data_IF_678992770718
#
_entry.id   IF_678992770718
#
_cell.length_a   1.000
_cell.length_b   1.000
_cell.length_c   1.000
_cell.angle_alpha   90.00
_cell.angle_beta   90.00
_cell.angle_gamma   90.00
#
_symmetry.space_group_name_H-M   'P 1'
#
loop_
_entity.id
_entity.type
_entity.pdbx_description
1 polymer ?
#
# COMPACT_ATOMS: atom_id res chain seq x y z
N UNK A 1 56.31 -1.96 22.50
CA UNK A 1 56.11 -1.07 21.32
C UNK A 1 55.03 -1.43 20.67
N UNK A 2 54.35 -0.09 20.70
CA UNK A 2 52.65 -0.14 20.26
C UNK A 2 52.82 1.02 18.99
N UNK A 3 51.84 0.35 17.84
CA UNK A 3 51.46 0.91 17.32
C UNK A 3 50.95 2.64 17.34
N UNK A 4 50.76 3.34 16.68
CA UNK A 4 50.42 4.66 16.74
C UNK A 4 49.80 5.08 15.57
N UNK A 5 48.60 4.75 15.81
CA UNK A 5 47.54 5.29 14.55
C UNK A 5 46.80 7.04 14.31
N UNK A 6 47.46 7.14 13.59
CA UNK A 6 47.17 9.09 12.78
C UNK A 6 45.75 8.86 12.70
N UNK A 7 45.91 9.63 13.34
CA UNK A 7 44.18 10.14 13.27
C UNK A 7 44.21 11.62 12.08
N UNK A 8 44.53 11.35 11.34
CA UNK A 8 43.72 12.34 10.17
C UNK A 8 42.37 12.66 9.99
N UNK A 9 41.93 13.56 10.36
CA UNK A 9 40.20 14.49 10.11
C UNK A 9 40.05 14.71 9.16
N UNK A 10 39.33 14.62 7.53
CA UNK A 10 39.19 15.44 7.24
C UNK A 10 39.04 16.94 7.11
N UNK A 11 39.09 17.97 7.13
CA UNK A 11 38.26 19.12 7.21
C UNK A 11 37.41 19.33 5.82
N UNK A 12 35.81 19.50 6.31
CA UNK A 12 35.54 19.76 5.46
C UNK A 12 35.64 21.29 5.14
N UNK A 13 36.34 22.08 4.13
CA UNK A 13 35.98 23.19 3.87
C UNK A 13 34.79 23.57 2.80
N UNK A 14 34.06 24.46 3.19
CA UNK A 14 32.99 24.66 2.27
C UNK A 14 33.41 25.97 1.76
N UNK A 15 33.38 25.68 0.55
CA UNK A 15 34.03 26.80 -0.25
C UNK A 15 32.56 27.38 -0.94
N UNK A 16 32.78 28.78 -0.77
CA UNK A 16 31.93 29.88 -0.96
C UNK A 16 31.67 29.72 -2.40
N UNK A 17 30.24 29.75 -3.09
CA UNK A 17 30.40 30.04 -4.55
C UNK A 17 30.98 31.32 -5.19
N UNK A 18 31.77 31.56 -5.66
CA UNK A 18 32.40 32.73 -6.53
C UNK A 18 31.32 32.88 -7.53
N UNK A 19 30.81 34.20 -7.47
CA UNK A 19 29.53 34.96 -8.04
C UNK A 19 30.24 35.35 -9.58
N UNK A 20 29.79 34.32 -10.16
CA UNK A 20 29.71 34.55 -11.86
C UNK A 20 28.85 35.58 -12.31
N UNK A 21 29.87 36.54 -12.56
CA UNK A 21 29.41 37.88 -13.74
C UNK A 21 28.52 37.57 -14.96
N UNK A 22 27.73 38.13 -14.84
CA UNK A 22 26.59 38.12 -16.17
C UNK A 22 26.78 38.72 -17.15
N UNK A 23 26.72 39.00 -18.42
CA UNK A 23 27.28 39.77 -19.76
C UNK A 23 26.14 40.70 -19.90
N UNK A 24 26.19 41.61 -20.64
CA UNK A 24 25.09 42.43 -20.69
C UNK A 24 23.96 41.66 -22.09
N UNK A 25 22.73 42.53 -21.87
CA UNK A 25 21.72 42.11 -22.67
C UNK A 25 22.12 42.20 -24.80
N UNK A 26 21.46 41.64 -25.12
CA UNK A 26 21.04 41.45 -26.23
C UNK A 26 19.68 41.61 -27.22
N UNK A 27 19.33 42.31 -27.84
CA UNK A 27 18.40 42.73 -28.33
C UNK A 27 17.21 41.45 -28.84
N UNK A 28 15.74 42.12 -28.49
CA UNK A 28 14.73 41.51 -28.64
C UNK A 28 14.87 41.19 -30.30
N UNK A 29 14.34 39.84 -31.06
CA UNK A 29 13.97 39.80 -32.44
C UNK A 29 12.16 39.98 -32.37
N UNK A 30 11.82 40.25 -33.47
CA UNK A 30 10.61 41.07 -33.97
C UNK A 30 9.49 39.56 -33.71
N UNK A 31 8.25 40.03 -33.50
CA UNK A 31 7.14 39.19 -33.14
C UNK A 31 6.95 38.77 -34.30
N UNK A 32 6.89 37.65 -34.31
CA UNK A 32 5.99 36.56 -35.26
C UNK A 32 5.05 36.10 -35.43
N UNK A 33 3.76 36.50 -35.79
CA UNK A 33 1.96 36.40 -35.81
C UNK A 33 2.40 34.98 -35.54
N UNK A 34 1.11 34.77 -34.75
CA UNK A 34 0.41 33.99 -34.01
C UNK A 34 -0.32 33.19 -34.92
N UNK A 35 0.21 32.12 -34.98
CA UNK A 35 -0.81 31.24 -35.59
C UNK A 35 -1.25 30.29 -34.62
N UNK A 36 -2.80 30.53 -34.66
CA UNK A 36 -3.51 29.08 -33.73
C UNK A 36 -3.39 28.13 -33.94
N UNK A 37 -2.91 27.43 -33.32
CA UNK A 37 -2.51 25.84 -33.24
C UNK A 37 -3.81 25.52 -32.43
N UNK A 38 -4.70 25.47 -33.04
CA UNK A 38 -6.16 24.51 -32.63
C UNK A 38 -5.35 23.42 -31.42
N UNK A 39 -5.30 23.30 -30.28
CA UNK A 39 -5.25 22.30 -29.12
C UNK A 39 -6.34 21.16 -29.33
N UNK A 40 -6.48 19.69 -29.61
CA UNK A 40 -7.18 19.08 -29.67
C UNK A 40 -7.37 18.99 -28.09
N UNK A 41 -8.84 19.17 -28.24
CA UNK A 41 -9.56 19.24 -26.84
C UNK A 41 -10.08 17.87 -26.19
N UNK A 42 -8.74 17.19 -25.28
CA UNK A 42 -8.87 16.24 -24.51
C UNK A 42 -10.28 16.44 -23.78
N UNK A 43 -11.32 15.69 -24.17
CA UNK A 43 -12.59 15.53 -23.61
C UNK A 43 -12.40 14.26 -23.07
N UNK A 44 -12.14 14.27 -21.75
CA UNK A 44 -12.14 13.50 -20.79
C UNK A 44 -13.77 12.83 -20.88
N UNK A 45 -14.35 11.97 -21.02
CA UNK A 45 -15.67 11.31 -21.20
C UNK A 45 -16.32 11.89 -19.80
N UNK A 46 -17.11 12.64 -20.03
CA UNK A 46 -17.66 13.01 -19.17
C UNK A 46 -18.51 11.52 -18.15
N UNK A 47 -18.18 11.19 -16.80
CA UNK A 47 -19.05 10.30 -16.36
C UNK A 47 -20.40 9.62 -16.81
N UNK A 48 -20.10 8.30 -17.93
CA UNK A 48 -21.56 8.36 -18.78
C UNK A 48 -22.34 8.34 -18.14
N UNK A 49 -23.46 9.06 -18.03
CA UNK A 49 -24.66 9.05 -17.26
C UNK A 49 -25.57 7.72 -17.88
N UNK A 50 -25.56 6.56 -17.31
CA UNK A 50 -25.81 5.26 -17.69
C UNK A 50 -27.25 6.00 -18.62
N UNK A 51 -26.87 5.31 -19.88
CA UNK A 51 -28.13 5.67 -20.68
C UNK A 51 -29.37 5.21 -20.62
N UNK A 52 -30.37 5.78 -19.46
CA UNK A 52 -31.26 5.13 -19.46
C UNK A 52 -32.26 5.46 -20.53
N UNK A 53 -32.94 4.26 -20.89
CA UNK A 53 -33.58 4.54 -21.67
C UNK A 53 -35.06 5.14 -21.35
N UNK A 54 -35.31 6.10 -21.38
CA UNK A 54 -36.81 7.26 -20.62
C UNK A 54 -37.78 6.11 -20.79
N UNK A 55 -38.85 6.14 -19.70
CA UNK A 55 -40.28 5.59 -20.11
C UNK A 55 -40.70 6.05 -21.60
N UNK A 56 -40.38 7.51 -21.53
CA UNK A 56 -40.63 8.37 -22.74
C UNK A 56 -40.28 7.85 -24.04
N UNK A 57 -39.54 7.55 -24.33
CA UNK A 57 -38.61 6.51 -25.08
C UNK A 57 -39.76 5.41 -26.08
N UNK A 58 -40.36 4.86 -24.73
CA UNK A 58 -41.52 4.17 -25.25
C UNK A 58 -42.94 4.82 -25.88
N UNK A 59 -42.96 5.79 -25.42
CA UNK A 59 -44.38 6.68 -26.10
C UNK A 59 -43.87 7.15 -27.76
N UNK A 60 -42.78 7.89 -27.57
CA UNK A 60 -42.25 8.40 -28.83
C UNK A 60 -41.98 7.36 -29.85
N UNK A 61 -41.57 5.99 -29.47
CA UNK A 61 -41.55 5.13 -30.57
C UNK A 61 -43.24 4.31 -30.59
N UNK A 62 -43.96 4.37 -29.67
CA UNK A 62 -45.27 3.60 -30.06
C UNK A 62 -45.99 4.81 -30.63
N UNK A 63 -45.80 6.12 -30.95
CA UNK A 63 -45.88 7.35 -31.42
C UNK A 63 -45.54 7.19 -33.06
N UNK A 64 -44.09 6.77 -33.42
CA UNK A 64 -43.52 7.03 -34.54
C UNK A 64 -43.95 6.12 -35.12
N UNK A 65 -43.93 4.79 -34.91
CA UNK A 65 -45.05 3.21 -35.46
C UNK A 65 -46.69 3.27 -35.95
N UNK A 66 -47.44 4.19 -34.60
CA UNK A 66 -48.42 4.28 -34.63
C UNK A 66 -49.34 2.75 -34.17
N UNK A 67 -48.57 2.66 -32.95
CA UNK A 67 -48.89 1.46 -32.17
C UNK A 67 -50.38 1.40 -31.69
N UNK A 68 -51.12 0.08 -31.70
CA UNK A 68 -52.13 0.35 -31.08
C UNK A 68 -52.45 0.53 -29.51
N UNK A 69 -53.07 0.68 -28.76
CA UNK A 69 -52.78 0.73 -27.29
C UNK A 69 -52.50 -0.75 -26.51
N UNK A 70 -52.98 -1.65 -27.10
CA UNK A 70 -52.62 -3.16 -26.80
C UNK A 70 -50.91 -3.11 -26.84
N UNK A 71 -50.28 -2.44 -28.10
CA UNK A 71 -49.08 -2.74 -28.34
C UNK A 71 -48.35 -2.08 -27.35
N UNK A 72 -48.67 -0.53 -27.06
CA UNK A 72 -48.33 0.27 -26.01
C UNK A 72 -48.22 -0.41 -25.23
N UNK A 73 -49.36 -0.85 -24.66
CA UNK A 73 -49.13 -1.71 -22.91
C UNK A 73 -48.16 -2.35 -23.35
N UNK A 74 -47.74 -3.60 -24.19
CA UNK A 74 -46.85 -4.38 -24.66
C UNK A 74 -45.22 -4.10 -24.35
N UNK A 75 -44.98 -2.89 -24.90
CA UNK A 75 -44.01 -1.99 -25.34
C UNK A 75 -43.88 -1.75 -23.82
N UNK A 76 -44.62 -1.45 -23.02
CA UNK A 76 -44.03 -0.46 -21.95
C UNK A 76 -44.13 -1.61 -20.73
N UNK A 77 -44.88 -2.81 -20.45
CA UNK A 77 -44.37 -3.90 -19.50
C UNK A 77 -42.99 -4.59 -19.83
N UNK A 78 -42.66 -4.84 -21.47
CA UNK A 78 -41.42 -5.19 -21.93
C UNK A 78 -40.13 -4.41 -21.49
N UNK A 79 -40.55 -3.26 -21.83
CA UNK A 79 -39.37 -2.02 -21.08
C UNK A 79 -38.95 -2.00 -19.78
N UNK A 80 -40.27 -2.27 -19.09
CA UNK A 80 -40.36 -2.23 -17.25
C UNK A 80 -39.54 -3.44 -17.06
N UNK A 81 -40.13 -4.93 -17.36
CA UNK A 81 -39.29 -5.90 -17.17
C UNK A 81 -37.74 -5.53 -17.57
N UNK A 82 -37.47 -5.43 -18.61
CA UNK A 82 -35.77 -4.99 -19.69
C UNK A 82 -35.28 -4.36 -18.03
N UNK A 83 -35.59 -2.91 -17.97
CA UNK A 83 -34.93 -2.12 -17.05
C UNK A 83 -34.79 -3.01 -15.77
N UNK A 84 -35.62 -3.45 -15.30
CA UNK A 84 -35.61 -4.72 -13.72
C UNK A 84 -34.64 -5.18 -13.80
N UNK A 85 -34.44 -5.66 -15.10
CA UNK A 85 -33.36 -6.98 -15.77
C UNK A 85 -31.89 -6.34 -15.37
N UNK A 86 -31.66 -5.25 -16.11
CA UNK A 86 -30.78 -4.62 -15.86
C UNK A 86 -30.03 -3.90 -14.62
N UNK A 87 -31.30 -3.35 -13.85
CA UNK A 87 -30.95 -2.87 -12.41
C UNK A 87 -30.19 -4.47 -12.21
N UNK A 88 -31.06 -5.90 -11.83
CA UNK A 88 -30.44 -6.60 -11.02
C UNK A 88 -28.89 -6.97 -11.12
N UNK A 89 -28.90 -6.82 -12.85
CA UNK A 89 -27.58 -7.80 -13.34
C UNK A 89 -26.38 -6.64 -12.77
N UNK A 90 -26.80 -5.02 -12.68
CA UNK A 90 -26.11 -4.18 -12.27
C UNK A 90 -25.78 -4.07 -10.87
N UNK A 91 -26.53 -4.78 -9.82
CA UNK A 91 -26.66 -4.74 -8.49
C UNK A 91 -25.40 -6.03 -8.10
N UNK A 92 -25.88 -7.49 -8.99
CA UNK A 92 -25.17 -8.78 -8.80
C UNK A 92 -23.59 -7.63 -9.41
N UNK A 93 -23.33 -6.96 -9.95
CA UNK A 93 -22.09 -6.72 -11.02
C UNK A 93 -21.32 -6.17 -10.20
N UNK A 94 -21.93 -5.40 -8.99
CA UNK A 94 -21.50 -4.33 -8.15
C UNK A 94 -21.60 -5.58 -6.32
N UNK A 95 -21.89 -6.67 -6.46
CA UNK A 95 -22.18 -7.09 -5.18
C UNK A 95 -20.96 -7.85 -5.18
N UNK A 96 -20.47 -8.54 -7.12
CA UNK A 96 -19.31 -9.35 -6.73
C UNK A 96 -18.24 -8.54 -7.74
N UNK A 97 -18.09 -7.63 -7.22
CA UNK A 97 -16.94 -6.77 -7.86
C UNK A 97 -15.86 -7.01 -6.66
N UNK A 98 -14.92 -7.19 -7.51
CA UNK A 98 -13.23 -7.64 -6.45
C UNK A 98 -12.22 -6.81 -7.23
N UNK A 99 -11.56 -6.18 -6.03
CA UNK A 99 -9.84 -5.78 -6.87
C UNK A 99 -9.43 -6.69 -7.42
N UNK A 100 -8.77 -6.30 -8.54
CA UNK A 100 -7.61 -7.16 -9.24
C UNK A 100 -6.32 -7.17 -8.60
N UNK A 101 -5.28 -8.05 -8.56
CA UNK A 101 -3.99 -8.05 -8.14
C UNK A 101 -3.04 -6.37 -8.31
N UNK A 102 -3.82 -6.45 -9.30
CA UNK A 102 -2.49 -5.43 -9.58
C UNK A 102 -2.96 -4.13 -9.18
N UNK A 103 -4.46 -3.62 -8.96
CA UNK A 103 -5.04 -2.89 -7.82
C UNK A 103 -4.58 -2.72 -6.59
N UNK A 104 -4.71 -4.20 -6.29
CA UNK A 104 -3.76 -4.02 -4.82
C UNK A 104 -2.79 -3.97 -4.77
N UNK A 105 -1.65 -4.09 -5.38
CA UNK A 105 -0.30 -4.10 -5.84
C UNK A 105 0.13 -2.52 -5.21
N UNK A 106 -1.39 -1.67 -6.76
CA UNK A 106 -0.38 -0.15 -6.08
C UNK A 106 -1.01 0.08 -4.91
N UNK A 107 -2.07 -0.23 -4.45
CA UNK A 107 -2.35 0.28 -3.19
C UNK A 107 -1.69 -0.29 -2.07
N UNK A 108 -0.96 -1.43 -2.16
CA UNK A 108 0.16 -1.27 -1.05
C UNK A 108 1.47 -0.87 -1.19
N UNK A 109 1.76 -0.39 -2.49
CA UNK A 109 2.59 0.35 -2.95
C UNK A 109 2.65 1.77 -2.67
N UNK A 110 1.19 2.43 -2.41
CA UNK A 110 1.38 4.14 -2.55
C UNK A 110 0.84 4.01 -0.85
N UNK A 111 0.93 2.83 0.33
CA UNK A 111 0.75 2.34 1.81
C UNK A 111 2.20 2.40 1.96
N UNK A 112 3.20 2.11 1.56
CA UNK A 112 4.13 1.73 1.65
C UNK A 112 5.54 3.31 1.41
N UNK A 113 4.88 4.13 0.08
CA UNK A 113 5.44 5.29 -0.31
C UNK A 113 5.13 6.10 1.11
N UNK A 114 3.64 6.52 1.24
CA UNK A 114 3.43 7.32 2.35
C UNK A 114 3.74 7.25 4.45
N UNK A 115 4.11 5.91 4.26
CA UNK A 115 4.58 5.12 5.36
C UNK A 115 5.97 5.53 5.91
N UNK A 116 6.64 6.06 4.79
CA UNK A 116 8.13 6.04 4.61
C UNK A 116 8.39 7.69 3.98
N UNK A 117 7.44 8.55 3.68
CA UNK A 117 7.64 9.87 3.21
C UNK A 117 7.72 10.42 4.48
N UNK A 118 9.04 11.51 4.75
CA UNK A 118 9.50 12.33 5.33
C UNK A 118 8.84 13.45 5.86
N UNK A 119 7.49 13.79 4.95
CA UNK A 119 6.53 15.32 5.16
C UNK A 119 5.51 14.35 5.86
N UNK A 120 5.26 13.01 6.18
CA UNK A 120 4.03 12.17 6.33
C UNK A 120 4.23 12.49 7.89
N UNK A 121 3.33 12.46 8.76
CA UNK A 121 3.46 12.69 10.43
C UNK A 121 2.26 12.50 10.86
N UNK A 122 1.49 11.85 10.52
CA UNK A 122 -0.13 11.53 10.54
C UNK A 122 -0.21 10.12 10.51
N UNK A 123 0.30 9.26 10.88
CA UNK A 123 0.30 7.96 10.94
C UNK A 123 -0.86 7.13 11.51
N UNK A 124 -1.87 7.45 11.82
CA UNK A 124 -2.62 6.49 12.08
C UNK A 124 -4.00 7.00 11.26
N UNK A 125 -3.91 7.64 10.35
CA UNK A 125 -4.75 7.75 9.81
C UNK A 125 -4.09 7.84 8.36
N UNK A 126 -3.40 7.33 7.58
CA UNK A 126 -2.53 7.39 6.55
C UNK A 126 -3.60 6.17 5.43
N UNK A 127 -4.57 5.48 5.39
CA UNK A 127 -5.97 5.05 5.00
C UNK A 127 -6.28 5.98 4.40
N UNK A 128 -6.49 6.94 4.50
CA UNK A 128 -7.14 8.35 4.34
C UNK A 128 -6.33 9.27 2.93
N UNK A 129 -5.13 9.27 2.94
CA UNK A 129 -4.39 10.10 2.24
C UNK A 129 -4.26 9.01 1.16
N UNK A 130 -4.02 7.57 1.47
CA UNK A 130 -4.07 6.79 0.72
C UNK A 130 -5.35 6.56 -0.66
N UNK A 131 -6.60 6.93 -0.16
CA UNK A 131 -7.66 6.88 -0.58
C UNK A 131 -7.30 8.34 -1.70
N UNK A 132 -7.12 9.49 -1.57
CA UNK A 132 -7.12 10.74 -1.93
C UNK A 132 -5.80 10.61 -3.23
N UNK A 133 -4.64 9.93 -3.03
CA UNK A 133 -3.66 9.84 -3.72
C UNK A 133 -4.21 8.65 -5.22
N UNK A 134 -4.83 7.39 -4.44
CA UNK A 134 -5.52 6.74 -5.33
C UNK A 134 -6.38 7.93 -6.14
N UNK A 135 -6.89 8.33 -5.68
CA UNK A 135 -8.20 9.14 -6.32
C UNK A 135 -8.18 9.92 -7.33
N UNK A 136 -6.39 10.87 -6.98
CA UNK A 136 -5.71 11.49 -7.89
C UNK A 136 -5.34 11.03 -9.39
N UNK A 137 -4.41 9.99 -8.48
CA UNK A 137 -3.99 8.91 -9.60
C UNK A 137 -4.87 7.83 -10.58
N UNK A 138 -6.02 8.16 -10.10
CA UNK A 138 -7.30 7.14 -10.99
C UNK A 138 -6.50 6.45 -11.97
N UNK A 139 -6.55 7.00 -13.27
CA UNK A 139 -6.39 6.87 -14.74
C UNK A 139 -5.45 5.68 -14.51
N UNK A 140 -4.20 6.60 -13.41
CA UNK A 140 -2.61 5.79 -13.90
C UNK A 140 -2.60 4.65 -13.30
N UNK A 141 -3.31 4.39 -11.58
CA UNK A 141 -3.58 3.63 -11.22
C UNK A 141 -4.62 2.22 -11.69
N UNK A 142 -5.62 2.86 -12.56
CA UNK A 142 -6.34 1.64 -13.14
C UNK A 142 -7.50 1.43 -11.78
N UNK A 143 -7.80 2.80 -11.35
CA UNK A 143 -8.96 3.32 -10.26
C UNK A 143 -10.00 3.55 -11.41
N UNK A 144 -10.11 3.71 -12.14
CA UNK A 144 -10.92 4.49 -12.97
C UNK A 144 -12.66 4.12 -12.78
N UNK A 145 -12.61 2.48 -12.97
CA UNK A 145 -14.37 1.88 -12.47
C UNK A 145 -14.64 1.48 -11.38
N UNK A 146 -13.76 2.56 -10.30
CA UNK A 146 -14.23 2.55 -8.51
C UNK A 146 -14.46 3.55 -8.32
N UNK A 147 -14.11 5.03 -8.77
CA UNK A 147 -14.55 5.80 -8.17
C UNK A 147 -16.07 6.57 -8.85
N UNK A 148 -16.78 6.85 -8.50
CA UNK A 148 -18.33 7.07 -8.97
C UNK A 148 -18.99 6.12 -8.71
N UNK A 149 -18.90 4.92 -7.89
CA UNK A 149 -19.80 4.19 -7.92
C UNK A 149 -19.70 3.83 -5.87
N UNK A 150 -20.78 4.56 -5.23
CA UNK A 150 -20.84 4.23 -4.06
C UNK A 150 -20.18 3.17 -3.42
N UNK A 151 -20.94 1.75 -3.67
CA UNK A 151 -20.62 0.65 -3.47
C UNK A 151 -19.47 0.29 -3.33
N UNK A 152 -18.37 0.35 -5.00
CA UNK A 152 -16.91 0.11 -5.23
C UNK A 152 -16.12 1.08 -3.88
N UNK A 153 -16.44 2.12 -3.30
CA UNK A 153 -15.43 3.27 -2.86
C UNK A 153 -15.58 2.77 -1.83
N UNK A 154 -17.13 2.32 -0.77
CA UNK A 154 -17.03 1.57 0.30
C UNK A 154 -16.32 0.31 0.36
N UNK A 155 -16.16 -0.38 -0.73
CA UNK A 155 -15.08 -1.52 -0.79
C UNK A 155 -13.80 -1.21 -0.62
N UNK A 156 -13.70 -0.29 -1.82
CA UNK A 156 -11.88 0.25 -2.13
C UNK A 156 -11.85 0.76 -0.27
N UNK A 157 -11.98 1.67 0.59
CA UNK A 157 -12.01 2.38 2.10
C UNK A 157 -11.88 0.98 3.13
N UNK A 158 -12.74 -0.01 2.84
CA UNK A 158 -12.37 -1.52 3.97
C UNK A 158 -11.01 -1.54 3.65
N UNK A 159 -10.63 -2.13 2.15
CA UNK A 159 -9.78 -2.49 1.73
C UNK A 159 -8.47 -1.99 1.83
N UNK A 160 -8.28 -0.79 1.76
CA UNK A 160 -7.17 0.39 2.12
C UNK A 160 -6.91 0.44 3.64
N UNK A 161 -8.11 0.14 4.28
CA UNK A 161 -7.85 0.43 6.00
C UNK A 161 -6.78 -0.90 6.19
N UNK A 162 -7.34 -2.17 5.49
CA UNK A 162 -6.61 -3.40 5.88
C UNK A 162 -5.26 -3.59 5.71
N UNK A 163 -4.96 -2.80 4.66
CA UNK A 163 -3.62 -2.89 3.57
C UNK A 163 -2.95 -1.73 4.39
N UNK A 164 -3.09 -0.61 4.85
CA UNK A 164 -2.43 0.26 5.42
C UNK A 164 -1.96 -0.06 7.32
N UNK A 165 -2.90 -1.09 8.06
CA UNK A 165 -2.59 -1.57 8.74
C UNK A 165 -1.91 -2.53 8.61
N UNK A 166 -1.92 -3.65 7.92
CA UNK A 166 -1.14 -4.50 7.56
C UNK A 166 1.02 -3.96 7.23
N UNK A 167 0.76 -2.80 6.02
CA UNK A 167 2.15 -2.19 6.22
C UNK A 167 2.89 -1.41 7.42
N UNK A 168 2.06 -0.91 7.87
CA UNK A 168 2.19 0.02 9.55
C UNK A 168 2.69 -1.06 10.34
N UNK A 169 2.04 -2.26 10.46
CA UNK A 169 2.79 -3.26 11.40
C UNK A 169 3.27 -3.45 11.29
N UNK A 170 4.12 -3.83 9.48
CA UNK A 170 4.92 -4.52 9.19
C UNK A 170 6.49 -3.08 9.10
N UNK A 171 5.85 -2.04 9.00
CA UNK A 171 7.01 -1.25 9.55
C UNK A 171 7.59 -0.70 10.88
N UNK A 172 6.34 -1.09 11.80
CA UNK A 172 6.73 -1.18 13.52
C UNK A 172 7.65 -1.99 13.98
N UNK A 173 7.49 -3.38 13.55
CA UNK A 173 7.94 -4.26 13.63
C UNK A 173 9.50 -4.10 13.00
N UNK A 174 9.93 -3.54 12.31
CA UNK A 174 11.09 -3.18 11.49
C UNK A 174 12.07 -2.43 11.60
N UNK A 175 11.26 -1.30 13.02
CA UNK A 175 11.29 0.23 13.54
C UNK A 175 11.73 -0.88 14.98
N UNK A 176 11.22 -1.62 15.37
CA UNK A 176 11.57 -2.18 16.53
C UNK A 176 12.72 -2.87 16.11
N UNK A 177 12.60 -3.98 15.68
CA UNK A 177 14.25 -4.99 15.05
C UNK A 177 15.11 -4.34 15.18
N UNK A 178 15.06 -2.75 14.57
CA UNK A 178 15.78 -1.76 14.18
C UNK A 178 16.83 -1.62 15.53
N UNK A 179 15.89 -1.65 16.83
CA UNK A 179 16.60 -1.08 17.95
C UNK A 179 16.52 -2.18 18.87
N UNK A 180 18.05 -2.41 19.72
CA UNK A 180 19.25 -1.41 19.66
C UNK A 180 20.29 -2.03 18.37
N UNK A 181 20.07 -3.19 17.81
CA UNK A 181 20.93 -3.89 16.96
C UNK A 181 21.20 -3.66 15.62
N UNK A 182 20.47 -2.08 14.94
CA UNK A 182 21.22 -2.26 13.70
C UNK A 182 21.52 -0.62 13.53
N UNK A 183 22.43 -0.12 12.70
CA UNK A 183 23.22 1.36 12.40
C UNK A 183 21.73 2.18 11.56
N UNK A 184 21.60 3.36 11.60
CA UNK A 184 20.45 4.18 11.45
C UNK A 184 21.26 4.41 9.59
N UNK A 185 22.29 3.93 9.33
CA UNK A 185 22.68 3.53 7.49
C UNK A 185 22.13 2.72 7.17
N UNK A 186 22.22 1.25 8.01
CA UNK A 186 21.87 0.21 7.33
C UNK A 186 20.28 -0.07 7.50
N UNK A 187 20.06 0.64 9.04
CA UNK A 187 18.11 0.54 9.14
C UNK A 187 17.73 1.63 7.62
N UNK A 188 18.33 2.70 7.40
CA UNK A 188 17.94 3.52 5.92
C UNK A 188 18.00 3.07 4.81
N UNK A 189 19.33 2.57 4.55
CA UNK A 189 19.30 1.72 3.01
C UNK A 189 18.17 0.58 2.92
N UNK A 190 18.25 -0.10 4.39
CA UNK A 190 17.31 -1.40 4.09
C UNK A 190 15.87 -1.12 3.73
N UNK A 191 15.65 -0.19 4.78
CA UNK A 191 14.36 0.95 4.65
C UNK A 191 13.78 1.45 3.35
N UNK A 192 15.09 1.93 2.30
CA UNK A 192 14.81 2.57 1.14
C UNK A 192 14.20 1.55 -0.04
N UNK A 193 14.93 0.02 0.53
CA UNK A 193 15.06 -0.87 -0.35
C UNK A 193 13.35 -1.69 -0.44
N UNK A 194 12.74 -1.42 1.06
CA UNK A 194 11.40 -2.12 1.16
C UNK A 194 10.59 -1.60 0.97
N UNK A 195 10.63 -0.09 1.50
CA UNK A 195 9.47 0.85 1.50
C UNK A 195 8.61 1.86 0.43
N UNK A 196 10.43 2.72 0.02
CA UNK A 196 10.75 3.63 -1.39
C UNK A 196 10.09 3.07 -2.70
N UNK A 197 9.19 3.58 -3.40
CA UNK A 197 9.20 3.11 -5.02
C UNK A 197 10.07 3.83 -5.64
N UNK A 198 10.58 3.70 -6.60
CA UNK A 198 11.49 4.99 -7.78
C UNK A 198 10.44 5.44 -8.29
N UNK A 199 10.79 6.59 -7.60
CA UNK A 199 10.00 7.95 -8.30
C UNK A 199 10.69 8.91 -9.16
N UNK A 200 10.30 9.68 -9.86
CA UNK A 200 10.87 10.79 -10.43
C UNK A 200 11.57 11.58 -9.43
N UNK A 201 11.09 11.92 -8.52
CA UNK A 201 11.54 12.92 -7.04
C UNK A 201 11.31 11.93 -5.86
N UNK A 202 12.66 12.07 -5.85
CA UNK A 202 13.08 11.28 -4.45
C UNK A 202 13.25 11.91 -3.18
N UNK A 203 12.42 11.85 -2.25
CA UNK A 203 13.03 12.74 -0.94
C UNK A 203 14.66 12.81 -0.58
N UNK A 204 15.16 13.45 -0.22
CA UNK A 204 16.47 13.93 0.41
C UNK A 204 16.60 12.46 1.41
N UNK A 205 17.75 11.83 0.80
CA UNK A 205 18.33 10.97 1.84
C UNK A 205 18.55 11.57 3.65
N UNK A 206 18.93 12.94 3.47
CA UNK A 206 18.98 13.26 4.55
C UNK A 206 17.39 13.59 5.59
N UNK A 207 16.61 13.55 4.66
CA UNK A 207 15.04 14.04 5.04
C UNK A 207 14.67 12.59 5.75
N UNK A 208 14.94 11.33 4.79
CA UNK A 208 14.79 10.52 5.61
C UNK A 208 15.24 9.32 6.58
N UNK A 209 16.85 10.01 6.45
CA UNK A 209 17.42 9.55 7.89
C UNK A 209 17.13 10.13 9.17
N UNK A 210 17.00 12.01 8.68
CA UNK A 210 16.20 12.63 9.64
C UNK A 210 14.72 11.86 10.52
N UNK A 211 14.01 11.67 9.31
CA UNK A 211 12.61 10.78 10.26
C UNK A 211 12.96 9.35 10.16
N UNK A 212 13.87 8.70 9.88
CA UNK A 212 13.90 7.20 10.87
C UNK A 212 14.70 7.46 12.00
N UNK A 213 15.23 8.53 12.63
CA UNK A 213 15.95 8.39 13.91
C UNK A 213 14.92 9.46 14.51
N UNK A 214 14.20 9.68 14.46
CA UNK A 214 13.13 10.48 14.70
C UNK A 214 12.26 9.33 15.48
N UNK A 215 11.42 8.55 14.75
CA UNK A 215 10.85 7.21 14.99
C UNK A 215 11.64 5.98 15.99
N UNK A 216 12.71 5.70 15.35
CA UNK A 216 13.68 4.86 16.42
C UNK A 216 14.08 5.93 18.14
N UNK A 217 14.04 7.22 17.69
CA UNK A 217 14.39 7.74 18.98
C UNK A 217 12.91 7.35 20.11
N UNK A 218 11.78 7.53 18.94
CA UNK A 218 10.44 7.52 20.05
C UNK A 218 10.42 5.59 20.43
N UNK A 219 10.45 5.27 19.51
CA UNK A 219 10.52 3.13 20.01
C UNK A 219 11.54 3.30 20.69
N UNK A 220 12.79 3.68 21.30
CA UNK A 220 14.05 3.69 22.20
C UNK A 220 13.14 3.75 23.35
N UNK A 221 12.48 5.74 23.56
CA UNK A 221 11.95 6.17 24.46
C UNK A 221 10.53 5.41 25.37
N UNK A 222 9.82 4.55 24.54
CA UNK A 222 8.78 3.66 24.82
C UNK A 222 8.62 1.74 24.49
N UNK A 223 9.86 1.68 24.80
CA UNK A 223 10.09 0.19 24.74
C UNK A 223 9.00 -1.02 25.30
N UNK A 224 8.19 0.13 26.06
CA UNK A 224 7.09 -0.91 26.88
C UNK A 224 6.01 -0.88 26.32
N UNK A 225 5.55 -0.12 25.34
CA UNK A 225 4.56 -0.01 24.29
C UNK A 225 4.46 -1.22 23.30
N UNK A 226 5.68 -2.21 22.85
CA UNK A 226 6.11 -3.09 21.63
C UNK A 226 5.12 -4.45 21.69
N UNK A 227 4.47 -4.60 22.73
CA UNK A 227 3.64 -5.82 23.19
C UNK A 227 2.59 -5.76 23.15
N UNK A 228 2.33 -4.47 23.12
CA UNK A 228 0.70 -4.01 23.46
C UNK A 228 0.09 -4.19 21.74
N UNK A 229 -0.50 -5.53 21.51
CA UNK A 229 -1.02 -6.27 20.60
C UNK A 229 -1.73 -5.12 19.95
N UNK A 230 -1.78 -4.75 18.70
CA UNK A 230 -2.54 -3.77 17.89
C UNK A 230 -3.55 -5.03 17.66
N UNK A 231 -4.78 -5.06 18.62
CA UNK A 231 -6.01 -6.29 18.16
C UNK A 231 -6.06 -5.27 17.12
N UNK A 232 -6.14 -6.11 15.86
CA UNK A 232 -7.08 -5.94 14.70
C UNK A 232 -8.36 -5.54 15.27
N UNK A 233 -8.32 -4.34 14.96
CA UNK A 233 -9.98 -4.07 15.38
C UNK A 233 -10.59 -4.42 13.50
N UNK A 234 -11.38 -5.70 14.33
CA UNK A 234 -12.03 -6.46 13.71
C UNK A 234 -13.42 -5.50 13.03
N UNK A 235 -12.93 -4.97 11.74
CA UNK A 235 -13.51 -4.18 11.19
C UNK A 235 -14.93 -4.45 11.06
N UNK A 236 -15.48 -4.38 11.59
CA UNK A 236 -17.17 -5.05 11.95
C UNK A 236 -17.34 -5.50 10.47
N UNK A 237 -17.07 -6.64 9.95
CA UNK A 237 -17.67 -6.55 8.33
C UNK A 237 -18.91 -6.62 8.64
N UNK A 238 -19.82 -5.34 8.44
CA UNK A 238 -21.42 -5.29 8.38
C UNK A 238 -21.43 -6.07 7.14
N UNK A 239 -21.79 -7.10 7.03
CA UNK A 239 -22.85 -7.76 6.16
C UNK A 239 -22.75 -7.98 4.72
N UNK A 240 -21.43 -8.69 4.54
CA UNK A 240 -21.90 -9.39 3.35
C UNK A 240 -21.76 -11.16 3.66
N UNK A 241 -23.47 -11.21 3.52
CA UNK A 241 -24.24 -12.83 3.53
C UNK A 241 -23.80 -12.74 2.36
N UNK A 242 -22.39 -13.50 2.03
CA UNK A 242 -23.19 -14.21 0.64
C UNK A 242 -22.55 -15.82 0.89
N UNK A 243 -23.05 -16.71 0.77
CA UNK A 243 -22.69 -17.77 0.72
C UNK A 243 -21.56 -18.69 -0.18
N UNK A 244 -20.28 -18.75 0.81
CA UNK A 244 -19.55 -19.50 -0.39
C UNK A 244 -18.99 -20.63 0.57
N UNK A 245 -18.94 -22.21 -0.17
CA UNK A 245 -19.02 -22.99 0.50
C UNK A 245 -17.57 -23.53 1.05
N UNK A 246 -17.78 -24.18 2.40
CA UNK A 246 -16.97 -24.98 3.01
C UNK A 246 -15.79 -25.71 2.44
N UNK A 247 -14.43 -25.45 2.19
CA UNK A 247 -13.24 -26.34 3.07
C UNK A 247 -12.29 -25.62 3.59
N UNK A 248 -12.85 -26.03 4.99
CA UNK A 248 -12.48 -25.81 6.30
C UNK A 248 -11.16 -27.25 6.40
N UNK A 249 -10.18 -26.50 6.20
CA UNK A 249 -8.84 -27.57 6.87
C UNK A 249 -8.98 -27.49 7.99
N UNK A 250 -9.31 -28.16 8.92
CA UNK A 250 -8.99 -27.91 10.34
C UNK A 250 -7.86 -27.97 10.95
N UNK A 251 -6.98 -26.83 10.96
CA UNK A 251 -5.92 -26.98 12.06
C UNK A 251 -6.60 -27.09 13.28
N UNK A 252 -5.93 -27.99 13.39
CA UNK A 252 -5.75 -29.12 14.92
C UNK A 252 -5.39 -27.54 16.08
N UNK A 253 -5.92 -27.33 16.56
CA UNK A 253 -5.85 -26.31 18.01
C UNK A 253 -5.14 -27.07 18.93
N UNK A 254 -3.44 -27.28 18.93
CA UNK A 254 -2.64 -27.79 19.88
C UNK A 254 -3.05 -27.59 21.57
N UNK A 255 -3.56 -28.12 21.99
CA UNK A 255 -3.29 -28.62 23.50
C UNK A 255 -1.86 -27.88 24.04
N UNK A 256 -1.75 -26.90 24.51
CA UNK A 256 -0.23 -26.55 25.27
C UNK A 256 -0.20 -25.40 25.65
N UNK A 257 -0.50 -24.36 24.73
CA UNK A 257 -0.33 -22.96 24.87
C UNK A 257 -0.84 -22.76 26.29
N UNK A 258 0.05 -22.22 26.94
CA UNK A 258 -0.40 -21.35 28.82
C UNK A 258 -1.00 -19.75 28.38
N UNK A 259 -1.90 -19.83 27.09
CA UNK A 259 -2.27 -17.84 26.97
C UNK A 259 -3.07 -17.89 28.22
N UNK A 260 -2.10 -16.55 28.85
CA UNK A 260 -1.96 -16.03 29.52
C UNK A 260 -3.03 -15.10 29.12
N UNK A 261 -4.71 -14.67 30.37
CA UNK A 261 -5.64 -14.22 29.65
C UNK A 261 -5.30 -13.13 29.35
N UNK A 262 -5.44 -12.52 28.14
CA UNK A 262 -5.95 -11.41 27.20
C UNK A 262 -6.87 -11.07 27.88
N UNK A 263 -6.99 -9.98 28.44
CA UNK A 263 -7.86 -9.04 29.24
C UNK A 263 -8.33 -8.36 27.90
N UNK A 264 -9.16 -8.95 27.23
CA UNK A 264 -9.46 -8.68 25.16
C UNK A 264 -10.42 -7.56 25.55
N UNK A 265 -9.81 -6.36 26.27
CA UNK A 265 -10.40 -5.12 26.12
C UNK A 265 -10.30 -4.57 24.73
N UNK A 266 -11.11 -3.56 23.89
CA UNK A 266 -10.53 -2.82 22.93
C UNK A 266 -9.60 -1.81 23.82
N UNK A 267 -7.99 -1.87 22.66
CA UNK A 267 -7.41 -0.89 23.48
C UNK A 267 -8.26 0.77 23.47
N UNK A 268 -8.02 1.52 24.00
CA UNK A 268 -8.77 2.94 24.58
C UNK A 268 -7.85 3.80 22.79
N UNK A 269 -8.87 4.25 22.20
CA UNK A 269 -8.65 5.24 21.09
C UNK A 269 -7.76 6.28 21.44
N UNK A 270 -6.36 6.62 21.03
CA UNK A 270 -6.04 7.03 21.47
C UNK A 270 -4.31 6.53 22.38
N UNK A 271 -4.49 5.64 22.78
CA UNK A 271 -3.15 4.67 23.47
C UNK A 271 -2.77 3.53 22.55
N UNK A 272 -2.71 3.40 21.54
CA UNK A 272 -2.41 2.18 20.03
C UNK A 272 -1.04 3.40 19.81
N UNK A 273 0.12 2.49 19.34
CA UNK A 273 1.61 3.06 19.23
C UNK A 273 1.79 3.95 18.33
N UNK A 274 0.80 4.15 16.94
CA UNK A 274 1.02 5.30 16.15
C UNK A 274 0.01 6.35 16.57
N UNK A 275 -1.31 6.28 17.41
CA UNK A 275 -1.82 7.45 18.24
C UNK A 275 -0.69 8.00 19.01
N UNK A 276 0.38 7.07 19.49
CA UNK A 276 1.18 7.84 20.38
C UNK A 276 2.35 8.55 19.54
N UNK A 277 2.20 7.92 18.42
CA UNK A 277 3.92 8.76 17.68
C UNK A 277 3.11 9.91 17.40
N UNK A 278 2.16 10.20 16.54
CA UNK A 278 1.23 11.31 15.98
C UNK A 278 1.46 12.33 17.07
N UNK A 279 1.03 12.17 18.07
CA UNK A 279 1.30 12.80 19.22
C UNK A 279 2.43 13.31 19.48
N UNK A 280 3.77 12.51 19.08
CA UNK A 280 4.67 12.81 19.88
C UNK A 280 5.36 13.80 18.79
N UNK A 281 5.16 13.75 17.13
CA UNK A 281 5.24 14.57 16.20
C UNK A 281 4.48 16.21 16.66
N UNK A 282 3.15 16.12 16.92
CA UNK A 282 2.70 16.94 17.45
C UNK A 282 3.81 18.07 18.40
N UNK A 283 3.91 17.33 19.46
CA UNK A 283 4.79 17.86 20.86
C UNK A 283 5.66 18.26 20.00
N UNK A 284 6.95 17.60 19.32
CA UNK A 284 7.90 18.19 18.54
C UNK A 284 7.87 19.55 17.60
N UNK A 285 6.67 19.28 17.12
CA UNK A 285 6.52 20.60 16.33
C UNK A 285 6.46 21.79 16.70
N UNK A 286 5.60 21.42 18.25
CA UNK A 286 5.21 22.70 18.93
C UNK A 286 6.33 23.43 19.68
N UNK A 287 7.48 22.21 19.85
CA UNK A 287 8.99 22.49 20.93
C UNK A 287 9.68 23.36 19.51
N UNK A 288 10.38 22.53 18.64
CA UNK A 288 10.91 22.81 17.62
C UNK A 288 10.55 24.07 16.57
N UNK A 289 8.99 24.22 16.57
CA UNK A 289 8.49 24.94 15.41
C UNK A 289 7.93 24.17 14.05
N UNK A 290 7.42 24.87 13.49
CA UNK A 290 6.60 24.50 12.43
C UNK A 290 6.96 24.05 11.37
N UNK A 291 8.00 24.55 11.01
CA UNK A 291 9.03 24.16 9.53
C UNK A 291 10.31 22.99 10.69
N UNK A 292 10.25 21.94 9.99
CA UNK A 292 11.39 21.38 9.62
C UNK A 292 13.11 21.43 9.09
N UNK A 293 12.89 22.88 9.02
CA UNK A 293 14.07 23.79 7.97
C UNK A 293 14.70 24.78 8.96
N UNK A 294 14.04 24.96 10.02
CA UNK A 294 14.84 25.77 11.55
C UNK A 294 15.80 25.37 11.72
N UNK A 295 16.92 26.03 12.36
CA UNK A 295 18.65 25.77 12.50
C UNK A 295 17.87 24.96 14.06
N UNK A 296 16.77 24.79 14.85
CA UNK A 296 16.69 24.01 16.08
C UNK A 296 16.31 22.69 15.42
N UNK A 297 15.13 22.49 14.54
CA UNK A 297 15.33 21.34 14.10
C UNK A 297 16.80 20.40 13.98
N UNK A 298 17.20 21.42 13.18
CA UNK A 298 18.77 20.87 12.23
C UNK A 298 19.72 20.22 13.67
N UNK A 299 19.98 21.16 14.59
CA UNK A 299 20.31 20.92 15.84
C UNK A 299 19.76 19.90 16.99
N UNK A 300 18.49 19.52 16.34
CA UNK A 300 17.94 18.20 17.56
C UNK A 300 17.96 17.27 16.83
N UNK A 301 18.26 17.29 15.38
CA UNK A 301 18.07 16.06 14.78
C UNK A 301 20.05 15.77 14.68
N UNK A 302 20.45 16.26 14.54
CA UNK A 302 21.96 16.11 14.87
C UNK A 302 22.22 15.76 16.23
N UNK A 303 21.79 16.07 17.22
CA UNK A 303 21.75 15.36 18.71
C UNK A 303 21.13 13.69 18.65
N UNK A 304 20.14 13.57 18.36
CA UNK A 304 19.47 12.45 17.42
C UNK A 304 20.79 11.79 17.16
N UNK A 305 20.97 11.92 15.96
CA UNK A 305 21.79 11.21 15.11
C UNK A 305 23.22 10.84 16.07
N UNK A 306 23.91 11.47 16.95
CA UNK A 306 24.99 11.23 17.88
C UNK A 306 24.47 10.75 19.10
N UNK A 307 23.62 10.54 19.53
CA UNK A 307 22.84 9.36 20.44
C UNK A 307 22.46 8.41 19.75
N UNK A 308 21.71 7.70 18.27
CA UNK A 308 21.65 6.90 17.78
C UNK A 308 23.08 5.95 17.41
N UNK A 309 24.19 6.96 17.36
CA UNK A 309 25.47 6.31 16.39
C UNK A 309 26.46 5.53 18.21
N UNK A 310 26.39 6.69 19.13
CA UNK A 310 26.62 5.87 20.61
C UNK A 310 26.24 5.16 20.83
N UNK A 311 24.73 5.09 20.84
CA UNK A 311 23.85 3.69 21.25
C UNK A 311 23.67 2.02 21.10
N UNK A 312 24.18 2.56 19.55
CA UNK A 312 23.60 1.44 18.48
C UNK A 312 25.17 1.02 17.97
N UNK A 313 25.82 1.91 17.21
CA UNK A 313 26.87 1.22 16.67
C UNK A 313 27.59 0.95 17.80
N UNK A 314 27.81 0.69 18.63
CA UNK A 314 29.05 0.16 20.40
C UNK A 314 28.26 -1.32 20.08
N UNK A 315 27.21 -1.41 19.88
CA UNK A 315 26.62 -3.01 20.47
C UNK A 315 26.79 -3.87 18.63
N UNK A 316 26.65 -3.26 17.76
CA UNK A 316 26.73 -3.89 16.53
C UNK A 316 28.47 -4.16 16.29
N UNK A 317 29.57 -3.90 16.60
CA UNK A 317 30.67 -3.78 16.97
C UNK A 317 30.90 -5.30 17.54
N UNK A 318 29.84 -5.08 18.80
CA UNK A 318 30.98 -5.99 19.69
C UNK A 318 30.65 -7.36 19.65
N UNK A 319 29.09 -7.32 19.14
CA UNK A 319 28.44 -8.62 18.26
C UNK A 319 29.33 -9.53 17.03
N UNK A 320 29.58 -8.58 16.55
CA UNK A 320 30.98 -9.38 15.61
C UNK A 320 32.07 -9.53 16.09
N UNK A 321 32.30 -9.01 17.02
CA UNK A 321 34.27 -9.54 17.51
C UNK A 321 33.85 -10.63 18.44
N UNK A 322 32.68 -11.16 19.01
CA UNK A 322 32.68 -12.24 19.55
C UNK A 322 31.87 -13.42 18.85
N UNK A 323 31.49 -13.14 17.78
CA UNK A 323 31.11 -13.92 16.25
C UNK A 323 32.98 -14.38 16.31
N UNK A 324 34.01 -15.08 16.73
CA UNK A 324 35.10 -14.97 16.45
C UNK A 324 34.79 -17.14 15.97
N UNK A 325 34.82 -17.05 14.91
CA UNK A 325 34.60 -18.55 14.40
C UNK A 325 35.37 -19.60 15.24
N UNK A 326 34.11 -20.17 16.21
CA UNK A 326 34.70 -20.92 16.57
C UNK A 326 35.09 -22.02 15.87
N UNK A 327 36.47 -22.81 15.90
CA UNK A 327 37.58 -23.32 14.96
C UNK A 327 37.07 -24.51 14.70
N UNK A 328 36.51 -24.72 13.34
CA UNK A 328 35.94 -25.46 12.93
C UNK A 328 36.75 -27.19 13.27
N UNK A 329 36.35 -27.31 14.77
CA UNK A 329 37.21 -28.42 15.28
C UNK A 329 36.95 -30.06 14.04
N UNK A 330 37.53 -30.00 13.07
CA UNK A 330 37.82 -31.28 12.61
C UNK A 330 35.89 -31.93 12.37
N UNK A 331 35.32 -32.18 11.70
CA UNK A 331 34.35 -32.37 11.57
C UNK A 331 35.00 -33.37 10.08
N UNK A 332 34.92 -34.56 10.46
CA UNK A 332 35.53 -35.30 9.19
C UNK A 332 34.45 -35.71 8.24
N UNK A 333 34.23 -35.35 7.22
CA UNK A 333 33.57 -35.23 6.14
C UNK A 333 33.29 -36.93 5.99
N UNK A 334 32.26 -37.56 6.57
CA UNK A 334 32.03 -38.58 6.14
C UNK A 334 30.93 -38.52 4.67
N UNK A 335 31.69 -38.55 4.07
CA UNK A 335 31.12 -38.77 2.38
C UNK A 335 30.01 -40.37 2.31
N UNK A 336 28.96 -40.46 2.81
CA UNK A 336 28.39 -41.29 2.37
C UNK A 336 26.71 -40.98 2.23
N UNK A 337 26.30 -39.94 1.18
CA UNK A 337 25.23 -40.02 0.78
C UNK A 337 25.19 -40.70 -0.34
N UNK A 338 24.47 -41.67 -0.61
CA UNK A 338 24.36 -42.32 -1.94
C UNK A 338 23.36 -41.33 -2.22
N UNK A 339 23.80 -40.91 -3.51
CA UNK A 339 22.44 -40.72 -5.12
C UNK A 339 21.71 -41.27 -5.42
N UNK A 340 20.30 -41.05 -4.92
CA UNK A 340 19.29 -41.69 -4.86
C UNK A 340 18.80 -41.29 -6.16
N UNK A 341 18.51 -41.80 -7.45
CA UNK A 341 18.23 -41.38 -8.87
C UNK A 341 16.86 -40.76 -8.73
N UNK A 342 16.57 -39.61 -9.54
CA UNK A 342 14.90 -38.97 -9.77
C UNK A 342 14.67 -40.02 -10.46
N UNK A 343 13.47 -40.54 -9.89
CA UNK A 343 12.36 -40.90 -10.52
C UNK A 343 11.58 -40.09 -11.33
N UNK A 344 11.56 -40.03 -13.10
CA UNK A 344 10.43 -39.15 -13.16
C UNK A 344 8.82 -39.42 -12.80
N UNK A 345 8.34 -38.42 -12.10
CA UNK A 345 6.74 -37.99 -11.77
C UNK A 345 6.06 -38.70 -12.81
N UNK A 346 5.47 -39.38 -13.27
CA UNK A 346 4.56 -39.57 -14.27
C UNK A 346 3.45 -39.10 -13.48
N UNK A 347 2.97 -37.90 -14.12
CA UNK A 347 1.32 -37.28 -14.43
C UNK A 347 0.60 -38.51 -14.69
N UNK A 348 -0.53 -38.67 -14.10
CA UNK A 348 -1.61 -39.77 -14.59
C UNK A 348 -2.70 -38.65 -15.48
N UNK A 349 -2.90 -38.72 -16.40
CA UNK A 349 -3.67 -38.58 -17.40
C UNK A 349 -4.90 -39.70 -17.17
N UNK A 350 -5.37 -38.90 -16.69
CA UNK A 350 -6.97 -39.18 -16.62
C UNK A 350 -7.84 -38.84 -17.90
N UNK A 351 -7.46 -39.96 -18.81
CA UNK A 351 -8.80 -40.21 -19.86
C UNK A 351 -9.64 -40.28 -19.63
N UNK A 352 -10.87 -39.86 -19.21
CA UNK A 352 -12.46 -40.14 -19.50
C UNK A 352 -12.77 -40.97 -20.67
N UNK A 353 -12.81 -42.04 -21.12
CA UNK A 353 -13.47 -42.79 -22.06
C UNK A 353 -14.92 -42.60 -21.90
N UNK A 354 -15.30 -42.20 -23.58
CA UNK A 354 -16.54 -42.21 -24.12
C UNK A 354 -17.40 -42.78 -23.55
N UNK A 355 -18.96 -42.24 -23.61
CA UNK A 355 -19.92 -43.06 -23.80
C UNK A 355 -20.86 -42.26 -24.51
N UNK A 356 -21.49 -43.10 -25.94
CA UNK A 356 -22.37 -42.92 -26.81
C UNK A 356 -23.45 -42.79 -26.29
N UNK A 357 -24.23 -41.61 -26.31
CA UNK A 357 -26.21 -41.57 -26.49
C UNK A 357 -26.29 -41.45 -27.86
N UNK A 358 -26.26 -41.79 -29.20
CA UNK A 358 -27.32 -42.24 -30.26
C UNK A 358 -28.94 -42.35 -29.24
N UNK A 359 -29.50 -41.26 -29.39
CA UNK A 359 -30.93 -41.27 -29.13
C UNK A 359 -31.83 -39.93 -29.54
N UNK A 360 -32.57 -40.38 -30.37
CA UNK A 360 -33.47 -39.67 -31.15
C UNK A 360 -34.66 -39.07 -30.50
N UNK A 361 -35.13 -38.51 -30.40
CA UNK A 361 -36.86 -37.85 -30.51
C UNK A 361 -36.74 -36.27 -30.83
N UNK A 362 -37.42 -36.10 -32.24
CA UNK A 362 -38.73 -35.61 -32.63
C UNK A 362 -39.86 -36.09 -32.21
N UNK A 363 -40.69 -35.17 -31.64
CA UNK A 363 -41.81 -34.83 -32.98
C UNK A 363 -42.20 -33.34 -33.08
N UNK A 364 -42.51 -33.26 -34.18
CA UNK A 364 -43.13 -32.09 -34.82
C UNK A 364 -44.43 -31.70 -34.42
N UNK A 365 -44.75 -30.21 -34.56
CA UNK A 365 -45.93 -29.96 -34.73
C UNK A 365 -47.32 -30.37 -35.06
N UNK A 366 -48.31 -30.27 -34.10
CA UNK A 366 -49.64 -29.84 -34.89
C UNK A 366 -50.28 -28.72 -33.91
#
# INVERSE_FOLDING_TARGET
>A
MLPNYNTNNPSFSMQTPQQESIPPSTPSPPALLAGSISQPFNTSPSPSTPMVIGLDTADTLACDFSLTLQHRLGLHMFMQVHQRLLEDLQIRLEETFTFTSEQLTNIRAVARDLIYDPAHLHFKSIDVDIVKVLHLEKSTMWFSNVFGSPAREAKLVSTVKRIASSVRNAYHQDLHASVPNVSLVDFTFEGNRKYLRLKEEMPSETAIMAHNVLLRRFVYDNQHLMWADESEEEVGSSTTTGSDVLTGTKRHKGKGSRVLPSLGGRVLNGTDFWSLVDQHFVKELEAQGKSTKTAQWKQYIDELVQFNNVTFNAQCSAEMQNSQPVAEGNVLFNTNTAVTPLVPRHMPVTGAPGSGLMGQFFPAAM
#
